data_IF_720179324772
#
_entry.id   IF_720179324772
#
_cell.length_a   1.000
_cell.length_b   1.000
_cell.length_c   1.000
_cell.angle_alpha   90.00
_cell.angle_beta   90.00
_cell.angle_gamma   90.00
#
_symmetry.space_group_name_H-M   'P 1'
#
loop_
_entity.id
_entity.type
_entity.pdbx_description
1 polymer ?
#
# COMPACT_ATOMS: atom_id res chain seq x y z
N UNK A 1 0.16 -15.55 6.90
CA UNK A 1 -1.20 -15.50 7.41
C UNK A 1 -0.74 -13.79 6.54
N UNK A 2 -2.31 -12.71 6.19
CA UNK A 2 -2.40 -11.44 5.61
C UNK A 2 -2.36 -10.70 7.04
N UNK A 3 -1.24 -9.27 6.72
CA UNK A 3 -1.81 -8.29 7.48
C UNK A 3 -2.83 -7.42 6.81
N UNK A 4 -3.86 -6.68 7.28
CA UNK A 4 -4.99 -5.87 7.48
C UNK A 4 -4.66 -4.54 7.85
N UNK A 5 -4.71 -3.51 7.26
CA UNK A 5 -4.79 -2.25 7.55
C UNK A 5 -5.98 -1.42 7.59
N UNK A 6 -6.50 -0.73 8.19
CA UNK A 6 -7.45 -0.03 8.29
C UNK A 6 -7.31 1.60 8.88
N UNK A 7 -8.47 2.21 8.56
CA UNK A 7 -8.42 3.63 8.34
C UNK A 7 -9.54 4.35 8.80
N UNK A 8 -9.61 5.40 9.79
CA UNK A 8 -11.26 5.60 10.33
C UNK A 8 -11.01 7.20 9.86
N UNK A 9 -11.92 7.79 9.85
CA UNK A 9 -11.97 9.10 8.92
C UNK A 9 -13.16 9.72 9.83
N UNK A 10 -13.53 11.31 10.03
CA UNK A 10 -14.64 11.64 10.10
C UNK A 10 -15.99 12.20 9.58
N UNK A 11 -15.39 11.57 7.98
CA UNK A 11 -15.68 11.79 6.77
C UNK A 11 -16.18 11.06 5.79
N UNK A 12 -16.68 10.56 4.78
CA UNK A 12 -16.60 9.22 3.57
C UNK A 12 -15.43 9.60 2.97
N UNK A 13 -14.54 8.59 2.76
CA UNK A 13 -13.16 8.48 1.53
C UNK A 13 -13.81 7.91 0.77
N UNK A 14 -12.84 8.20 -0.44
CA UNK A 14 -13.06 7.46 -1.77
C UNK A 14 -12.57 6.21 -1.72
N UNK A 15 -13.21 5.60 -2.49
CA UNK A 15 -12.97 4.05 -2.99
C UNK A 15 -12.44 4.00 -3.96
N UNK A 16 -11.47 2.61 -4.08
CA UNK A 16 -10.98 2.53 -5.25
C UNK A 16 -9.34 3.02 -4.97
N UNK A 17 -9.04 3.03 -6.08
CA UNK A 17 -7.27 3.07 -6.00
C UNK A 17 -6.67 4.16 -6.50
N UNK A 18 -5.87 4.81 -5.92
CA UNK A 18 -5.22 6.15 -5.95
C UNK A 18 -3.58 5.61 -6.03
N UNK A 19 -2.68 6.54 -6.92
CA UNK A 19 -1.31 6.76 -6.95
C UNK A 19 -0.58 6.13 -8.09
N UNK A 20 -1.18 4.71 -8.72
CA UNK A 20 -0.69 4.27 -9.81
C UNK A 20 -0.44 5.05 -10.45
N UNK A 21 0.51 4.26 -11.82
CA UNK A 21 0.61 5.49 -13.03
C UNK A 21 1.17 4.01 -14.33
N UNK A 22 -0.18 4.07 -14.87
CA UNK A 22 -0.24 2.60 -15.95
C UNK A 22 1.17 3.38 -16.84
N UNK A 23 2.00 2.43 -17.85
CA UNK A 23 2.87 2.54 -18.60
C UNK A 23 2.25 2.73 -19.54
N UNK A 24 2.77 3.60 -20.91
CA UNK A 24 2.12 3.46 -21.90
C UNK A 24 2.14 2.55 -23.14
N UNK A 25 2.73 1.75 -22.65
CA UNK A 25 3.42 0.66 -22.91
C UNK A 25 1.84 -0.50 -22.57
N UNK A 26 1.90 -1.32 -23.90
CA UNK A 26 1.31 -2.53 -23.42
C UNK A 26 1.75 -3.85 -23.02
N UNK A 27 1.16 -4.59 -22.83
CA UNK A 27 1.62 -6.16 -22.51
C UNK A 27 2.74 -6.62 -23.34
N UNK A 28 1.86 -6.63 -24.59
CA UNK A 28 3.02 -7.61 -25.75
C UNK A 28 4.04 -6.61 -25.90
N UNK A 29 4.16 -4.96 -25.90
CA UNK A 29 5.04 -4.18 -26.38
C UNK A 29 5.79 -4.69 -25.25
N UNK A 30 5.79 -4.66 -23.84
CA UNK A 30 6.75 -4.90 -23.18
C UNK A 30 7.74 -5.64 -23.38
N UNK A 31 6.63 -6.71 -22.91
CA UNK A 31 7.29 -8.59 -23.47
C UNK A 31 8.08 -8.43 -24.92
N UNK A 32 7.96 -7.87 -25.82
CA UNK A 32 8.71 -8.29 -27.05
C UNK A 32 9.67 -7.15 -27.20
N UNK A 33 10.30 -5.97 -26.41
CA UNK A 33 10.61 -4.89 -25.82
C UNK A 33 12.46 -5.71 -25.82
N UNK A 34 13.45 -5.17 -25.93
CA UNK A 34 14.87 -5.43 -25.96
C UNK A 34 15.14 -5.38 -24.56
N UNK A 35 15.00 -4.56 -23.70
CA UNK A 35 15.02 -4.42 -22.55
C UNK A 35 14.34 -5.63 -21.34
N UNK A 36 13.31 -6.02 -21.97
CA UNK A 36 12.34 -7.15 -21.57
C UNK A 36 13.26 -8.21 -21.16
N UNK A 37 13.50 -8.72 -23.05
CA UNK A 37 14.54 -9.83 -23.23
C UNK A 37 15.50 -10.01 -22.42
N UNK A 38 16.75 -9.08 -21.70
CA UNK A 38 17.78 -8.75 -21.44
C UNK A 38 17.61 -8.73 -20.04
N UNK A 39 16.45 -8.10 -19.19
CA UNK A 39 16.24 -8.60 -18.22
C UNK A 39 15.81 -10.04 -17.92
N UNK A 40 14.81 -10.86 -18.52
CA UNK A 40 14.90 -12.22 -18.57
C UNK A 40 16.13 -13.12 -18.44
N UNK A 41 17.09 -12.84 -19.43
CA UNK A 41 18.46 -13.45 -19.62
C UNK A 41 19.13 -12.99 -18.28
N UNK A 42 19.16 -12.13 -18.07
CA UNK A 42 20.00 -12.06 -16.34
C UNK A 42 19.06 -12.71 -15.06
N UNK A 43 17.68 -12.42 -15.26
CA UNK A 43 17.15 -13.68 -14.02
C UNK A 43 17.81 -15.02 -14.17
N UNK A 44 17.74 -15.35 -15.09
CA UNK A 44 17.93 -16.66 -15.54
C UNK A 44 19.15 -17.32 -15.32
N UNK A 45 20.45 -15.85 -15.48
CA UNK A 45 21.55 -16.22 -15.09
C UNK A 45 21.67 -15.81 -13.60
N UNK A 46 20.86 -15.90 -13.04
CA UNK A 46 20.93 -15.77 -11.64
C UNK A 46 20.33 -16.89 -10.94
N UNK A 47 19.59 -17.74 -11.70
CA UNK A 47 18.88 -18.91 -11.08
C UNK A 47 17.03 -18.68 -10.87
N UNK A 48 16.67 -17.81 -11.36
CA UNK A 48 15.66 -17.16 -11.49
C UNK A 48 15.08 -17.81 -12.33
N UNK A 49 13.59 -18.79 -12.34
CA UNK A 49 13.16 -19.12 -13.83
C UNK A 49 11.97 -18.53 -13.87
N UNK A 50 11.59 -17.77 -15.54
CA UNK A 50 10.80 -16.75 -15.48
C UNK A 50 9.00 -17.44 -15.28
N UNK A 51 8.46 -16.60 -15.16
CA UNK A 51 6.88 -17.50 -15.61
C UNK A 51 6.40 -17.96 -16.52
N UNK A 52 6.78 -16.97 -17.31
CA UNK A 52 6.61 -17.41 -19.07
C UNK A 52 7.23 -18.88 -19.44
N UNK A 53 8.33 -19.09 -18.76
CA UNK A 53 9.12 -20.19 -19.07
C UNK A 53 8.45 -22.04 -18.22
N UNK A 54 7.56 -21.63 -17.26
CA UNK A 54 6.71 -22.58 -16.67
C UNK A 54 5.41 -22.70 -16.79
N UNK A 55 4.69 -21.21 -17.29
CA UNK A 55 3.54 -21.63 -17.52
C UNK A 55 2.84 -20.99 -18.87
N UNK A 56 2.34 -21.66 -19.87
CA UNK A 56 1.66 -20.54 -21.23
C UNK A 56 0.82 -19.73 -20.92
N UNK A 57 1.59 -18.19 -21.20
CA UNK A 57 1.00 -16.94 -20.84
C UNK A 57 0.37 -16.34 -22.16
N UNK A 58 -0.19 -17.23 -23.22
CA UNK A 58 0.03 -16.60 -24.59
C UNK A 58 -1.65 -16.61 -24.76
N UNK A 59 -2.22 -16.72 -23.87
CA UNK A 59 -4.02 -16.46 -23.79
C UNK A 59 -4.32 -15.09 -22.85
N UNK A 60 -3.25 -14.17 -22.32
CA UNK A 60 -2.95 -12.89 -21.74
C UNK A 60 -3.32 -12.03 -22.83
N UNK A 61 -4.72 -11.27 -22.50
CA UNK A 61 -4.62 -10.30 -23.73
C UNK A 61 -3.56 -8.60 -22.95
N UNK A 62 -3.63 -7.75 -24.15
CA UNK A 62 -2.97 -6.55 -23.29
C UNK A 62 -4.25 -5.83 -22.57
N UNK A 63 -5.36 -6.07 -22.59
CA UNK A 63 -6.61 -5.66 -22.07
C UNK A 63 -6.55 -6.30 -20.78
N UNK A 64 -6.42 -7.28 -20.57
CA UNK A 64 -6.50 -7.86 -19.16
C UNK A 64 -5.04 -7.52 -18.13
N UNK A 65 -4.07 -6.50 -18.79
CA UNK A 65 -2.84 -6.77 -18.37
C UNK A 65 -3.02 -4.75 -17.52
N UNK A 66 -2.37 -4.89 -16.38
CA UNK A 66 -1.76 -3.04 -16.23
C UNK A 66 -0.23 -3.39 -16.45
N UNK A 67 0.60 -2.74 -16.76
CA UNK A 67 1.95 -2.38 -17.47
C UNK A 67 2.44 -1.51 -16.37
N UNK A 68 3.67 -1.76 -15.88
CA UNK A 68 4.06 0.00 -15.01
C UNK A 68 5.50 -0.21 -15.40
N UNK A 69 6.36 0.71 -15.27
CA UNK A 69 7.36 1.36 -15.77
C UNK A 69 8.51 1.15 -14.62
N UNK A 70 8.20 0.92 -13.47
CA UNK A 70 8.45 0.66 -12.07
C UNK A 70 7.79 0.01 -11.29
N UNK A 71 8.29 -0.42 -10.13
CA UNK A 71 7.62 -1.07 -9.09
C UNK A 71 7.10 0.63 -8.25
N UNK A 72 7.67 1.95 -7.97
CA UNK A 72 7.06 2.97 -7.89
C UNK A 72 5.97 3.24 -8.51
N UNK A 73 5.94 3.33 -10.08
CA UNK A 73 4.67 3.20 -11.17
C UNK A 73 3.85 2.40 -10.44
N UNK A 74 3.84 1.41 -9.89
CA UNK A 74 2.73 0.42 -9.62
C UNK A 74 2.57 0.76 -7.97
N UNK A 75 2.82 1.40 -7.66
CA UNK A 75 3.15 2.02 -6.00
C UNK A 75 1.69 2.64 -5.65
N UNK A 76 1.11 2.37 -4.63
CA UNK A 76 -0.04 3.20 -4.78
C UNK A 76 -0.90 2.79 -3.40
N UNK A 77 -2.14 3.11 -3.26
CA UNK A 77 -3.16 2.71 -2.21
C UNK A 77 -4.28 2.41 -2.84
N UNK A 78 -5.14 1.02 -2.36
CA UNK A 78 -6.50 1.11 -2.43
C UNK A 78 -7.31 1.29 -1.38
N UNK A 79 -8.60 1.48 -1.66
CA UNK A 79 -9.52 1.75 -0.46
C UNK A 79 -10.53 1.01 -0.49
N UNK A 80 -11.02 0.67 0.28
CA UNK A 80 -12.29 -0.47 0.25
C UNK A 80 -12.86 -0.51 1.42
N UNK A 81 -14.59 -0.36 1.34
CA UNK A 81 -15.74 -0.37 2.36
C UNK A 81 -15.06 -1.99 3.05
N UNK A 82 -15.80 -1.94 4.63
CA UNK A 82 -15.71 -2.80 5.26
C UNK A 82 -16.14 -3.82 4.61
N UNK A 83 -16.21 -5.40 4.28
CA UNK A 83 -16.84 -6.40 4.10
C UNK A 83 -17.45 -6.82 5.22
N UNK A 84 -18.18 -7.66 5.23
CA UNK A 84 -19.07 -8.07 6.68
C UNK A 84 -18.57 -9.28 7.61
N UNK A 85 -17.82 -9.51 6.73
CA UNK A 85 -16.77 -10.42 8.00
C UNK A 85 -15.26 -9.54 8.69
N UNK A 86 -15.37 -8.16 8.35
CA UNK A 86 -14.50 -7.17 9.19
C UNK A 86 -15.11 -6.54 10.15
N UNK A 87 -16.46 -6.46 10.48
CA UNK A 87 -16.99 -5.54 10.81
C UNK A 87 -16.45 -5.44 12.52
N UNK A 88 -15.62 -6.69 13.35
CA UNK A 88 -15.49 -6.18 14.37
C UNK A 88 -14.46 -5.12 14.34
N UNK A 89 -13.60 -4.87 13.65
CA UNK A 89 -12.81 -3.98 13.55
C UNK A 89 -13.72 -2.59 13.99
N UNK A 90 -14.35 -2.17 13.44
CA UNK A 90 -15.02 -1.11 13.84
C UNK A 90 -14.87 -0.40 15.58
N UNK A 91 -14.72 -1.65 16.40
CA UNK A 91 -14.52 -1.34 18.06
C UNK A 91 -13.31 -0.39 18.61
N UNK A 92 -12.39 -0.67 17.36
CA UNK A 92 -11.21 -0.16 17.74
C UNK A 92 -10.89 1.59 17.26
N UNK A 93 -11.89 1.78 16.28
CA UNK A 93 -11.92 3.24 16.07
C UNK A 93 -13.37 4.06 16.89
N UNK A 94 -13.02 5.47 16.40
CA UNK A 94 -14.35 6.33 17.54
C UNK A 94 -14.99 6.96 15.52
N UNK A 95 -14.07 6.11 14.78
CA UNK A 95 -14.90 7.86 13.47
C UNK A 95 -15.74 6.89 13.11
N UNK A 96 -16.88 7.85 12.71
CA UNK A 96 -18.00 7.10 11.94
C UNK A 96 -18.13 6.31 10.85
N UNK A 97 -17.15 6.88 9.98
CA UNK A 97 -16.43 5.87 8.83
C UNK A 97 -15.07 5.26 9.13
N UNK A 98 -14.94 3.75 8.71
CA UNK A 98 -13.85 2.96 8.96
C UNK A 98 -13.81 2.31 7.15
N UNK A 99 -12.56 1.94 6.95
CA UNK A 99 -12.60 1.38 5.47
C UNK A 99 -10.97 0.56 5.96
N UNK A 100 -11.14 -0.31 4.76
CA UNK A 100 -9.84 -0.68 4.76
C UNK A 100 -8.96 -0.41 3.54
N UNK A 101 -7.54 -0.36 4.11
CA UNK A 101 -6.23 0.12 2.98
C UNK A 101 -5.87 -1.15 2.39
N UNK A 102 -5.44 -1.01 1.54
CA UNK A 102 -4.19 -1.80 1.38
C UNK A 102 -2.94 -0.64 0.43
N UNK A 103 -1.66 -1.28 0.33
CA UNK A 103 -0.94 -0.78 -0.75
C UNK A 103 -0.81 -1.58 -2.02
N UNK A 104 -1.50 -1.17 -3.15
CA UNK A 104 -1.07 -1.78 -4.76
C UNK A 104 0.06 -2.61 -4.65
N UNK A 105 1.05 -1.80 -4.54
CA UNK A 105 2.64 -2.61 -4.81
C UNK A 105 3.25 -1.87 -3.50
N UNK A 106 4.29 -2.43 -3.05
CA UNK A 106 5.12 -2.08 -1.89
C UNK A 106 4.47 -1.98 -0.52
N UNK A 107 4.64 -1.16 0.32
CA UNK A 107 3.87 -1.09 1.81
C UNK A 107 3.82 0.09 2.72
N UNK A 108 3.35 -0.16 3.61
CA UNK A 108 2.87 0.95 4.52
C UNK A 108 3.98 0.97 5.91
N UNK A 109 5.23 0.29 5.08
CA UNK A 109 6.34 0.73 5.90
C UNK A 109 7.70 0.94 5.59
N UNK A 110 8.21 2.32 5.77
CA UNK A 110 9.29 2.67 5.25
C UNK A 110 10.54 2.96 6.31
N UNK A 111 11.80 2.08 6.02
CA UNK A 111 12.86 2.29 6.16
C UNK A 111 13.99 2.43 5.82
N UNK A 112 14.41 3.47 6.07
CA UNK A 112 15.82 4.31 5.48
C UNK A 112 17.01 3.24 5.05
N UNK A 113 16.87 2.10 6.23
CA UNK A 113 18.00 0.96 5.78
C UNK A 113 17.92 0.46 4.41
N UNK A 114 16.17 0.14 3.92
CA UNK A 114 16.53 -0.60 2.85
C UNK A 114 16.45 0.18 1.19
N UNK A 115 16.74 1.48 1.61
CA UNK A 115 16.97 2.87 0.57
C UNK A 115 18.49 2.33 -0.65
N UNK A 116 19.52 1.99 -0.06
CA UNK A 116 20.78 2.01 -0.72
C UNK A 116 20.69 -0.33 -1.51
N UNK A 117 19.63 -0.62 -0.28
CA UNK A 117 19.37 -2.50 -0.72
C UNK A 117 18.72 -2.06 -1.63
N UNK A 118 17.72 -2.23 -1.24
CA UNK A 118 15.72 -2.75 -2.10
C UNK A 118 15.52 -1.19 -2.55
N UNK A 119 16.15 -0.16 -3.61
CA UNK A 119 15.53 1.32 -4.03
C UNK A 119 14.42 1.24 -4.27
N UNK A 120 13.97 -0.14 -5.25
CA UNK A 120 12.90 0.35 -6.52
C UNK A 120 11.44 -0.37 -4.71
N UNK A 121 11.74 -1.23 -4.36
CA UNK A 121 10.52 -1.45 -2.67
C UNK A 121 11.05 -0.61 -1.97
N UNK A 122 11.72 0.43 -1.91
CA UNK A 122 11.59 1.60 -0.95
C UNK A 122 11.16 2.17 -1.45
N UNK A 123 11.18 2.97 -2.78
CA UNK A 123 10.44 3.94 -3.37
C UNK A 123 8.86 3.60 -3.35
N UNK A 124 8.58 2.28 -3.66
CA UNK A 124 7.17 2.07 -3.50
C UNK A 124 6.57 1.89 -2.26
N UNK A 125 6.72 1.68 -1.33
CA UNK A 125 6.49 2.11 -0.17
C UNK A 125 6.79 3.30 0.30
N UNK A 126 7.56 4.05 0.24
CA UNK A 126 7.48 5.64 0.26
C UNK A 126 6.83 6.40 -0.08
N UNK A 127 6.11 5.68 -1.34
CA UNK A 127 5.25 6.29 -2.37
C UNK A 127 3.51 6.05 -1.46
N UNK A 128 3.41 4.72 -1.31
CA UNK A 128 2.39 4.45 -0.88
C UNK A 128 1.93 5.44 0.87
N UNK A 129 3.30 5.16 1.48
CA UNK A 129 2.79 6.22 2.77
C UNK A 129 2.83 7.76 2.27
N UNK A 130 3.15 8.15 1.39
CA UNK A 130 2.83 9.61 0.79
C UNK A 130 1.51 9.43 0.57
N UNK A 131 0.91 8.75 -0.45
CA UNK A 131 -0.57 8.82 -0.98
C UNK A 131 -1.20 8.70 0.27
N UNK A 132 -0.94 7.85 1.54
CA UNK A 132 -1.63 7.67 2.38
C UNK A 132 -1.99 8.92 3.07
N UNK A 133 -0.77 9.62 3.50
CA UNK A 133 -1.25 10.82 3.86
C UNK A 133 -1.24 11.95 2.71
N UNK A 134 -1.37 11.65 1.55
CA UNK A 134 -1.72 12.99 0.93
C UNK A 134 -3.65 12.75 0.72
N UNK A 135 -4.04 11.31 0.82
CA UNK A 135 -5.58 10.80 0.98
C UNK A 135 -5.87 11.88 2.28
N UNK A 136 -4.77 11.61 3.51
CA UNK A 136 -5.71 12.47 5.04
C UNK A 136 -5.25 14.21 4.79
N UNK A 137 -4.69 14.49 3.82
CA UNK A 137 -4.56 15.91 3.61
C UNK A 137 -5.77 16.43 2.83
N UNK A 138 -6.21 15.59 1.46
CA UNK A 138 -7.29 16.19 0.63
C UNK A 138 -8.92 15.86 1.07
N UNK A 139 -8.69 15.24 2.12
CA UNK A 139 -10.19 14.76 2.88
C UNK A 139 -10.13 15.24 4.21
N UNK A 140 -9.20 15.40 4.96
CA UNK A 140 -9.19 15.92 6.38
C UNK A 140 -9.74 17.37 6.30
N UNK A 141 -10.82 17.22 7.66
CA UNK A 141 -11.71 17.98 8.29
C UNK A 141 -10.80 19.05 9.35
N UNK A 142 -10.10 20.01 9.30
CA UNK A 142 -9.70 20.88 10.10
C UNK A 142 -10.30 21.06 11.60
N UNK A 143 -9.10 19.87 12.61
CA UNK A 143 -9.84 19.76 14.35
C UNK A 143 -10.27 18.71 14.18
N UNK A 144 -10.31 17.94 12.88
CA UNK A 144 -10.90 16.04 12.96
C UNK A 144 -9.29 15.41 13.03
N UNK A 145 -9.54 13.95 13.39
CA UNK A 145 -8.83 12.66 13.53
C UNK A 145 -8.82 12.09 12.52
N UNK A 146 -7.77 11.52 11.60
CA UNK A 146 -7.92 10.16 10.93
C UNK A 146 -7.45 8.90 12.27
N UNK A 147 -8.02 7.68 12.36
CA UNK A 147 -7.70 6.74 12.91
C UNK A 147 -6.94 5.53 12.04
N UNK A 148 -5.71 5.15 12.37
CA UNK A 148 -4.80 3.97 11.66
C UNK A 148 -5.12 2.74 12.59
N UNK A 149 -5.20 1.58 12.16
CA UNK A 149 -4.95 0.37 12.75
C UNK A 149 -4.58 -0.48 11.70
N UNK A 150 -3.94 -1.50 12.80
CA UNK A 150 -3.23 -2.60 11.41
C UNK A 150 -3.10 -4.13 12.66
N UNK A 151 -3.61 -5.05 11.87
CA UNK A 151 -3.81 -6.75 12.81
C UNK A 151 -3.69 -7.66 11.57
N UNK A 152 -3.34 -9.16 12.42
CA UNK A 152 -3.25 -10.03 11.21
C UNK A 152 -5.26 -10.26 10.51
N UNK A 153 -5.17 -10.73 10.02
CA UNK A 153 -6.85 -11.38 9.38
C UNK A 153 -7.07 -12.10 10.25
N UNK A 154 -8.44 -12.30 10.69
CA UNK A 154 -9.27 -13.01 12.04
C UNK A 154 -8.58 -12.67 13.31
N UNK A 155 -7.85 -11.40 13.60
CA UNK A 155 -7.64 -10.65 14.31
C UNK A 155 -8.62 -9.38 14.71
N UNK A 156 -9.18 -8.86 14.60
CA UNK A 156 -9.75 -8.05 14.03
C UNK A 156 -10.65 -7.52 15.62
N UNK A 157 -11.37 -8.82 16.25
CA UNK A 157 -11.70 -8.85 17.47
C UNK A 157 -10.58 -8.94 18.28
N UNK A 158 -9.34 -8.86 18.63
CA UNK A 158 -8.44 -8.99 19.34
C UNK A 158 -8.25 -7.22 19.90
N UNK A 159 -7.78 -7.59 21.20
CA UNK A 159 -7.00 -6.48 22.02
C UNK A 159 -5.95 -5.68 21.21
N UNK A 160 -6.39 -4.37 21.04
CA UNK A 160 -5.12 -3.60 20.48
C UNK A 160 -4.12 -3.47 21.54
N UNK A 161 -2.73 -3.27 21.25
CA UNK A 161 -1.32 -3.08 22.43
C UNK A 161 -1.26 -1.82 22.26
N UNK A 162 -1.64 -1.34 23.51
CA UNK A 162 -1.81 -0.20 23.93
C UNK A 162 -0.16 0.45 24.39
N UNK A 163 0.94 -0.66 24.03
CA UNK A 163 1.94 0.09 24.08
C UNK A 163 2.77 1.00 23.16
N UNK A 164 1.86 0.63 21.88
CA UNK A 164 2.76 1.01 20.46
C UNK A 164 1.80 2.05 20.03
N UNK A 165 0.05 2.33 20.58
CA UNK A 165 -0.37 3.40 20.72
C UNK A 165 0.51 4.99 20.56
N UNK A 166 0.28 5.96 19.22
CA UNK A 166 0.84 7.14 18.48
C UNK A 166 0.11 8.01 18.47
N UNK A 167 0.11 9.09 18.48
CA UNK A 167 -0.59 10.46 18.70
C UNK A 167 0.47 11.41 17.70
N UNK A 168 -0.07 12.14 16.46
CA UNK A 168 1.25 12.62 15.77
C UNK A 168 0.77 14.29 15.14
N UNK A 169 1.03 14.70 14.70
CA UNK A 169 0.44 16.06 14.05
C UNK A 169 0.67 15.28 12.31
N UNK A 170 -0.07 15.62 11.48
CA UNK A 170 0.13 14.86 10.13
C UNK A 170 0.79 16.08 9.67
N UNK A 171 1.47 17.73 9.72
CA UNK A 171 2.54 18.34 9.56
C UNK A 171 3.84 18.05 10.06
N UNK A 172 3.97 17.20 10.89
CA UNK A 172 5.18 17.09 11.97
C UNK A 172 6.29 16.08 11.10
N UNK A 173 5.11 14.91 10.57
CA UNK A 173 5.66 14.03 10.42
C UNK A 173 6.51 14.17 8.29
N UNK A 174 7.68 13.45 8.83
CA UNK A 174 8.78 13.19 7.84
C UNK A 174 8.88 11.70 7.61
N UNK A 175 8.36 11.43 6.64
CA UNK A 175 9.07 10.00 5.99
C UNK A 175 10.43 9.90 5.75
N UNK A 176 11.18 11.08 5.94
CA UNK A 176 12.61 10.45 5.19
C UNK A 176 13.73 9.71 6.91
N UNK A 177 13.08 9.72 8.07
CA UNK A 177 12.99 8.90 9.25
C UNK A 177 12.50 7.68 9.58
N UNK A 178 11.97 7.65 8.45
CA UNK A 178 10.96 6.45 8.47
C UNK A 178 9.68 6.50 9.13
N UNK A 179 8.95 5.20 8.70
CA UNK A 179 7.52 5.33 8.87
C UNK A 179 6.96 3.84 9.01
N UNK A 180 6.15 3.13 9.65
CA UNK A 180 5.72 1.71 9.83
C UNK A 180 4.59 1.74 10.13
N UNK A 181 3.36 1.14 9.92
CA UNK A 181 2.01 0.63 10.61
C UNK A 181 2.34 -0.81 11.36
N UNK A 182 2.66 -0.95 12.74
CA UNK A 182 2.96 -1.32 13.70
C UNK A 182 1.64 -2.78 13.45
N UNK A 183 1.89 -3.98 13.94
CA UNK A 183 0.86 -4.97 14.46
C UNK A 183 0.11 -4.69 15.49
N UNK A 184 -0.89 -4.55 15.74
CA UNK A 184 -2.09 -3.93 16.81
C UNK A 184 -1.58 -2.35 17.16
N UNK A 185 -0.62 -2.03 16.88
CA UNK A 185 -0.67 -0.35 16.85
C UNK A 185 -2.24 0.63 16.49
N UNK A 186 -2.66 1.38 17.31
CA UNK A 186 -3.72 2.26 17.14
C UNK A 186 -2.75 3.50 17.46
N UNK A 187 -2.81 4.13 15.80
CA UNK A 187 -2.43 5.67 15.81
C UNK A 187 -3.44 6.81 15.29
N UNK A 188 -3.45 7.46 16.38
CA UNK A 188 -4.18 8.96 15.85
C UNK A 188 -3.25 10.09 15.18
N UNK A 189 -4.32 10.69 13.94
CA UNK A 189 -3.20 10.90 13.15
C UNK A 189 -4.37 12.63 13.45
N UNK A 190 -3.54 13.84 13.79
CA UNK A 190 -4.59 14.90 13.70
C UNK A 190 -4.32 16.04 12.57
N UNK A 191 -5.41 16.73 12.06
CA UNK A 191 -5.42 17.34 11.00
C UNK A 191 -5.24 18.73 11.85
N UNK A 192 -4.51 19.75 11.72
CA UNK A 192 -4.38 20.80 12.40
C UNK A 192 -4.53 22.04 11.47
#
# INVERSE_FOLDING_TARGET
MSRFHYIGSATELPLGERGSVPSAKTYNEVKNSPEYKKQREAQRLQGIIPLDDIADLSHLRDEDCLVYDSEEDAAGIFIEELGYWNDEIRKHFRSPYVFRISPNWGGFSVSPKLKDTLPGSYNASLKCCRELFRLMTDYGVSGAEFELYTCWAEEEGLPRNKKYDRIFDLASLSLEDGFELREKEYIVVKMI
#
